data_IF_517087976611
#
_entry.id   IF_517087976611
#
_cell.length_a   1.000
_cell.length_b   1.000
_cell.length_c   1.000
_cell.angle_alpha   90.00
_cell.angle_beta   90.00
_cell.angle_gamma   90.00
#
_symmetry.space_group_name_H-M   'P 1'
#
loop_
_entity.id
_entity.type
_entity.pdbx_description
1 polymer ?
#
# COMPACT_ATOMS: atom_id res chain seq x y z
N UNK A 1 19.39 -4.09 -14.83
CA UNK A 1 19.81 -3.82 -13.28
C UNK A 1 18.64 -4.63 -12.67
N UNK A 2 18.76 -5.44 -11.16
CA UNK A 2 17.79 -6.16 -10.87
C UNK A 2 17.54 -5.30 -9.13
N UNK A 3 15.62 -5.07 -9.37
CA UNK A 3 14.86 -4.28 -8.85
C UNK A 3 15.34 -4.77 -7.22
N UNK A 4 15.36 -3.61 -6.76
CA UNK A 4 15.47 -3.63 -5.02
C UNK A 4 14.54 -4.55 -4.45
N UNK A 5 14.33 -5.22 -2.68
CA UNK A 5 13.68 -5.86 -2.37
C UNK A 5 12.62 -4.94 -1.99
N UNK A 6 12.36 -3.35 -2.20
CA UNK A 6 11.34 -2.82 -1.89
C UNK A 6 10.56 -2.36 -3.06
N UNK A 7 11.21 -2.50 -4.17
CA UNK A 7 10.46 -2.85 -5.41
C UNK A 7 9.68 -3.95 -5.60
N UNK A 8 10.63 -5.11 -5.54
CA UNK A 8 9.96 -6.13 -5.52
C UNK A 8 8.44 -6.41 -4.66
N UNK A 9 8.80 -6.08 -3.08
CA UNK A 9 7.79 -5.84 -2.55
C UNK A 9 6.20 -4.55 -3.24
N UNK A 10 6.58 -3.87 -3.27
CA UNK A 10 5.93 -2.71 -3.72
C UNK A 10 5.33 -3.07 -5.79
N UNK A 11 5.82 -3.61 -6.00
CA UNK A 11 4.95 -4.32 -7.39
C UNK A 11 4.54 -5.62 -7.27
N UNK A 12 4.73 -6.50 -6.02
CA UNK A 12 3.75 -7.55 -5.75
C UNK A 12 2.46 -7.26 -4.83
N UNK A 13 2.79 -6.13 -4.17
CA UNK A 13 1.35 -6.09 -3.62
C UNK A 13 0.59 -4.66 -4.59
N UNK A 14 0.90 -4.27 -5.42
CA UNK A 14 -0.12 -4.18 -6.66
C UNK A 14 -0.81 -5.14 -7.49
N UNK A 15 -0.07 -5.97 -7.30
CA UNK A 15 -0.45 -6.76 -8.29
C UNK A 15 -1.49 -7.48 -7.57
N UNK A 16 -1.51 -7.82 -5.82
CA UNK A 16 -2.61 -8.36 -5.40
C UNK A 16 -3.58 -7.70 -4.84
N UNK A 17 -2.99 -5.91 -5.08
CA UNK A 17 -4.47 -4.92 -5.27
C UNK A 17 -5.33 -5.22 -6.77
N UNK A 18 -4.61 -5.11 -7.60
CA UNK A 18 -5.16 -5.31 -8.55
C UNK A 18 -6.24 -6.54 -8.78
N UNK A 19 -6.69 -7.41 -8.21
CA UNK A 19 -7.77 -8.35 -8.37
C UNK A 19 -8.53 -7.96 -7.75
N UNK A 20 -8.97 -6.66 -6.52
CA UNK A 20 -10.13 -6.07 -6.53
C UNK A 20 -10.62 -5.20 -8.14
N UNK A 21 -11.71 -5.83 -8.22
CA UNK A 21 -12.57 -5.52 -8.85
C UNK A 21 -13.63 -4.27 -8.49
N UNK A 22 -13.96 -3.19 -10.06
CA UNK A 22 -14.70 -1.81 -9.74
C UNK A 22 -13.74 -1.07 -9.24
N UNK A 23 -12.12 -1.06 -9.57
CA UNK A 23 -11.56 0.49 -8.60
C UNK A 23 -10.60 0.07 -9.69
N UNK A 24 -10.09 0.70 -10.11
CA UNK A 24 -8.54 0.86 -10.38
C UNK A 24 -7.33 1.22 -9.63
N UNK A 25 -6.08 0.48 -10.28
CA UNK A 25 -4.78 0.96 -8.78
C UNK A 25 -3.94 1.35 -9.58
N UNK A 26 -3.52 2.06 -9.08
CA UNK A 26 -2.26 3.17 -9.01
C UNK A 26 -1.41 3.16 -8.43
N UNK A 27 0.11 3.53 -9.25
CA UNK A 27 0.55 3.00 -7.94
C UNK A 27 1.75 4.92 -8.14
N UNK A 28 1.29 5.38 -6.53
CA UNK A 28 2.62 6.53 -6.27
C UNK A 28 2.03 7.84 -6.94
N UNK A 29 0.58 7.50 -7.80
CA UNK A 29 0.35 8.75 -8.50
C UNK A 29 -0.17 9.99 -7.67
N UNK A 30 0.49 11.31 -7.97
CA UNK A 30 -0.04 12.60 -7.45
C UNK A 30 -0.78 13.28 -8.26
N UNK A 31 -0.93 12.96 -9.51
CA UNK A 31 -2.11 14.05 -10.12
C UNK A 31 -3.21 13.79 -9.36
N UNK A 32 -4.13 14.80 -9.75
CA UNK A 32 -5.73 14.41 -9.20
C UNK A 32 -6.22 13.80 -10.10
N UNK A 33 -7.26 12.99 -9.53
CA UNK A 33 -8.12 11.86 -10.04
C UNK A 33 -9.25 12.76 -10.74
N UNK A 34 -9.47 12.62 -12.55
CA UNK A 34 -10.88 12.99 -12.75
C UNK A 34 -11.91 12.12 -12.42
N UNK A 35 -13.10 13.42 -12.64
CA UNK A 35 -14.51 12.68 -11.72
C UNK A 35 -14.66 11.11 -11.98
N UNK A 36 -14.53 10.78 -13.75
CA UNK A 36 -14.62 9.52 -13.91
C UNK A 36 -13.52 8.30 -13.87
N UNK A 37 -12.72 8.74 -12.48
CA UNK A 37 -11.38 7.65 -12.37
C UNK A 37 -11.62 7.67 -11.18
N UNK A 38 -12.93 7.73 -10.45
CA UNK A 38 -13.45 7.02 -9.29
C UNK A 38 -14.15 6.19 -9.54
N UNK A 39 -14.41 4.95 -8.55
CA UNK A 39 -13.50 4.57 -7.59
C UNK A 39 -11.67 4.03 -7.82
N UNK A 40 -10.95 4.65 -7.03
CA UNK A 40 -9.81 4.30 -7.31
C UNK A 40 -8.85 3.82 -5.95
N UNK A 41 -7.66 3.23 -6.22
CA UNK A 41 -7.04 2.62 -5.22
C UNK A 41 -5.52 3.41 -5.66
N UNK A 42 -4.87 4.16 -4.55
CA UNK A 42 -3.37 4.31 -4.92
C UNK A 42 -2.39 3.95 -3.94
N UNK A 43 -1.33 2.72 -3.97
CA UNK A 43 -0.29 2.95 -3.37
C UNK A 43 0.87 2.91 -3.52
N UNK A 44 1.14 3.93 -2.25
CA UNK A 44 2.55 4.28 -2.03
C UNK A 44 3.47 3.95 -1.10
N UNK A 45 5.12 4.30 -1.09
CA UNK A 45 5.58 4.43 -0.29
C UNK A 45 5.64 5.46 0.61
N UNK A 46 5.65 5.46 2.07
CA UNK A 46 5.55 7.16 2.50
C UNK A 46 7.23 6.86 3.29
N UNK A 47 7.36 5.95 3.95
CA UNK A 47 8.74 6.18 4.89
C UNK A 47 9.41 4.71 4.66
N UNK A 48 10.58 4.25 4.83
CA UNK A 48 11.35 2.98 5.09
C UNK A 48 12.43 2.73 5.87
N UNK A 49 12.32 2.91 7.13
CA UNK A 49 13.40 3.18 7.90
C UNK A 49 14.41 1.66 8.13
N UNK A 50 15.52 1.72 7.95
CA UNK A 50 16.35 0.75 8.40
C UNK A 50 16.79 0.54 10.14
N UNK A 51 17.31 -0.74 10.40
CA UNK A 51 17.31 -1.01 11.82
C UNK A 51 18.21 -2.44 11.84
N UNK A 52 19.60 -2.22 12.61
CA UNK A 52 20.39 -3.20 12.61
C UNK A 52 19.88 -4.32 13.07
N UNK A 53 20.22 -5.81 12.88
CA UNK A 53 19.70 -6.56 12.72
C UNK A 53 21.18 -7.57 14.14
N UNK A 54 20.87 -8.53 14.42
CA UNK A 54 21.68 -9.37 15.22
C UNK A 54 22.84 -10.09 13.96
N UNK A 55 22.44 -10.04 13.11
CA UNK A 55 23.11 -10.39 11.76
C UNK A 55 24.14 -9.31 11.02
N UNK A 56 25.61 -9.60 10.81
CA UNK A 56 26.30 -8.62 10.75
C UNK A 56 26.48 -7.31 9.37
N UNK A 57 26.10 -8.37 8.42
CA UNK A 57 25.58 -8.19 6.95
C UNK A 57 24.47 -7.35 6.70
N UNK A 58 23.36 -7.86 7.49
CA UNK A 58 21.70 -7.43 7.55
C UNK A 58 21.75 -6.28 7.94
N UNK A 59 20.47 -5.99 7.19
CA UNK A 59 19.74 -4.57 7.66
C UNK A 59 17.76 -4.97 8.04
N UNK A 60 17.25 -4.68 8.46
CA UNK A 60 16.20 -4.94 8.63
C UNK A 60 15.46 -3.83 8.44
N UNK A 61 14.19 -4.14 7.39
CA UNK A 61 13.73 -2.51 7.40
C UNK A 61 12.38 -2.74 7.75
N UNK A 62 11.96 -1.34 8.10
CA UNK A 62 10.22 -1.19 8.27
C UNK A 62 9.97 0.15 7.21
N UNK A 63 9.11 -0.99 6.40
CA UNK A 63 8.15 0.00 5.59
C UNK A 63 7.11 0.63 5.68
N UNK A 64 6.50 1.99 5.66
CA UNK A 64 5.67 2.41 5.43
C UNK A 64 4.72 2.30 4.31
N UNK A 65 3.60 1.63 4.01
CA UNK A 65 3.14 1.70 2.90
C UNK A 65 1.64 2.22 3.12
N UNK A 66 1.17 3.22 1.98
CA UNK A 66 -0.06 3.71 2.36
C UNK A 66 -0.69 3.33 1.20
N UNK A 67 -2.15 3.02 1.28
CA UNK A 67 -3.17 2.18 0.71
C UNK A 67 -4.48 3.06 0.20
N UNK A 68 -4.53 4.50 -0.29
CA UNK A 68 -5.62 5.23 -0.30
C UNK A 68 -6.51 4.84 -1.38
N UNK A 69 -7.92 4.57 -0.72
CA UNK A 69 -8.90 4.31 -1.25
C UNK A 69 -9.47 6.01 -1.69
N UNK A 70 -10.25 5.50 -2.84
CA UNK A 70 -10.78 7.69 -3.30
C UNK A 70 -12.19 7.30 -3.59
N UNK A 71 -13.30 7.38 -3.03
CA UNK A 71 -14.46 7.10 -3.37
C UNK A 71 -15.04 8.72 -3.82
N UNK A 72 -16.26 8.86 -4.70
CA UNK A 72 -17.04 9.67 -4.98
C UNK A 72 -18.86 9.46 -4.50
N UNK A 73 -19.04 10.05 -3.35
CA UNK A 73 -20.41 9.18 -2.76
C UNK A 73 -21.05 10.50 -2.31
N UNK A 74 -22.32 10.33 -1.42
CA UNK A 74 -23.22 10.54 -1.01
C UNK A 74 -22.67 10.41 0.53
N UNK A 75 -22.60 9.16 1.06
CA UNK A 75 -22.23 9.03 2.09
C UNK A 75 -20.04 7.88 1.57
N UNK A 76 -19.22 8.64 1.78
CA UNK A 76 -18.08 8.11 1.08
C UNK A 76 -17.55 6.76 2.07
N UNK A 77 -17.71 7.24 3.22
CA UNK A 77 -16.86 6.13 4.55
C UNK A 77 -17.86 5.01 4.39
N UNK A 78 -19.20 5.14 4.03
CA UNK A 78 -19.73 3.46 3.73
C UNK A 78 -20.00 3.00 2.57
N UNK A 79 -19.75 3.99 1.57
CA UNK A 79 -19.34 3.17 -0.33
C UNK A 79 -17.84 2.77 -0.14
N UNK A 80 -17.19 3.37 0.88
CA UNK A 80 -15.31 2.54 0.43
C UNK A 80 -15.30 1.29 1.11
N UNK A 81 -16.69 1.24 2.04
CA UNK A 81 -15.88 0.18 3.23
C UNK A 81 -15.58 -1.88 2.39
N UNK A 82 -16.36 -1.97 1.09
CA UNK A 82 -16.30 -2.60 0.30
C UNK A 82 -14.87 -2.97 -0.10
N UNK A 83 -14.62 -1.47 -0.83
CA UNK A 83 -12.80 -1.36 -0.87
C UNK A 83 -11.85 -1.90 0.26
N UNK A 84 -11.87 -0.85 1.05
CA UNK A 84 -11.35 -1.29 2.13
C UNK A 84 -11.18 -2.71 2.57
N UNK A 85 -12.13 -3.35 2.71
CA UNK A 85 -12.10 -4.40 2.76
C UNK A 85 -11.29 -5.79 2.53
N UNK A 86 -11.91 -5.65 1.18
CA UNK A 86 -11.16 -6.26 -0.13
C UNK A 86 -9.19 -5.70 -0.05
N UNK A 87 -8.86 -4.83 0.23
CA UNK A 87 -7.43 -3.83 0.15
C UNK A 87 -7.11 -5.24 1.57
N UNK A 88 -7.70 -4.86 3.05
CA UNK A 88 -7.05 -5.80 3.94
C UNK A 88 -7.26 -7.19 3.31
N UNK A 89 -8.25 -7.82 3.25
CA UNK A 89 -8.35 -9.37 2.79
C UNK A 89 -7.18 -9.55 1.85
N UNK A 90 -6.78 -8.79 0.10
CA UNK A 90 -5.72 -9.21 -0.45
C UNK A 90 -4.64 -8.59 0.32
N UNK A 91 -4.12 -8.03 0.95
CA UNK A 91 -3.01 -7.91 1.35
C UNK A 91 -2.01 -8.85 2.46
N UNK A 92 -3.30 -9.09 3.29
CA UNK A 92 -3.21 -10.26 4.43
C UNK A 92 -3.52 -11.40 4.14
N UNK A 93 -3.49 -12.10 2.53
CA UNK A 93 -3.48 -13.02 2.25
C UNK A 93 -2.06 -13.53 1.78
N UNK A 94 -0.89 -12.25 2.04
CA UNK A 94 0.22 -12.38 1.38
C UNK A 94 1.09 -11.70 2.39
N UNK A 95 1.07 -12.34 3.39
CA UNK A 95 1.94 -11.54 5.01
C UNK A 95 3.02 -11.43 4.32
N UNK A 96 3.94 -12.57 3.44
CA UNK A 96 5.50 -12.36 3.12
C UNK A 96 5.88 -11.43 1.86
N UNK A 97 4.43 -11.57 1.03
CA UNK A 97 4.22 -10.41 -0.39
C UNK A 97 5.60 -11.50 -1.14
N UNK A 98 5.09 -13.02 -1.70
CA UNK A 98 6.07 -13.64 -2.42
C UNK A 98 7.12 -13.86 -1.97
N UNK A 99 7.07 -13.82 -0.58
CA UNK A 99 8.59 -14.06 0.04
C UNK A 99 9.59 -13.14 0.43
N UNK A 100 9.43 -11.78 -0.50
CA UNK A 100 10.23 -11.16 -0.57
C UNK A 100 10.22 -9.92 0.57
N UNK A 101 9.34 -10.55 1.52
CA UNK A 101 9.21 -9.78 3.33
C UNK A 101 8.83 -10.23 4.45
N UNK A 102 9.83 -9.98 5.59
CA UNK A 102 9.57 -11.50 6.71
C UNK A 102 8.06 -10.90 6.92
N UNK A 103 6.93 -9.64 6.78
CA UNK A 103 5.85 -9.54 7.82
C UNK A 103 5.51 -8.64 7.03
N UNK A 104 3.87 -8.46 7.25
CA UNK A 104 3.16 -7.31 6.61
C UNK A 104 2.16 -7.08 7.99
N UNK A 105 1.88 -5.86 8.39
CA UNK A 105 0.55 -5.67 9.33
C UNK A 105 -0.09 -4.29 9.59
N UNK A 106 -1.31 -4.45 9.89
CA UNK A 106 -1.72 -3.35 9.72
C UNK A 106 -1.52 -2.55 10.33
N UNK A 107 -1.04 -0.67 9.84
CA UNK A 107 -1.03 0.56 11.50
C UNK A 107 -2.17 0.90 11.72
N UNK A 108 -2.69 1.69 10.54
CA UNK A 108 -3.70 2.30 11.14
C UNK A 108 -4.61 2.56 9.99
N UNK A 109 -5.91 3.69 9.90
CA UNK A 109 -6.65 3.88 9.05
C UNK A 109 -7.12 5.24 8.94
N UNK A 110 -7.20 6.31 8.09
CA UNK A 110 -7.49 7.26 8.05
C UNK A 110 -8.32 7.97 7.26
N UNK A 111 -9.48 8.68 7.44
CA UNK A 111 -10.46 9.23 6.59
C UNK A 111 -10.19 10.89 6.78
N UNK A 112 -10.58 11.14 5.15
CA UNK A 112 -10.60 12.25 4.93
C UNK A 112 -11.75 12.57 4.03
N UNK A 113 -12.78 13.59 4.49
CA UNK A 113 -13.91 13.96 3.42
C UNK A 113 -13.54 15.54 2.80
N UNK A 114 -13.83 15.58 1.40
CA UNK A 114 -13.84 16.70 0.95
C UNK A 114 -15.17 17.02 0.44
N UNK A 115 -15.76 18.13 0.43
CA UNK A 115 -16.81 18.88 -0.12
C UNK A 115 -16.81 19.18 -1.54
N UNK A 116 -17.48 18.62 -2.19
CA UNK A 116 -18.05 19.02 -3.76
C UNK A 116 -19.31 18.58 -3.90
N UNK A 117 -19.75 18.55 -5.26
CA UNK A 117 -20.87 18.55 -5.57
C UNK A 117 -21.71 16.64 -5.51
N UNK A 118 -20.63 15.78 -5.47
CA UNK A 118 -20.44 14.67 -5.07
C UNK A 118 -19.34 14.90 -3.84
N UNK A 119 -19.94 14.53 -2.84
CA UNK A 119 -18.75 14.41 -2.09
C UNK A 119 -17.57 13.38 -2.18
N UNK A 120 -16.69 13.90 -1.89
CA UNK A 120 -14.99 13.14 -1.97
C UNK A 120 -14.37 12.42 -0.83
N UNK A 121 -14.02 11.09 -0.93
CA UNK A 121 -13.65 10.95 0.44
C UNK A 121 -12.25 9.78 0.16
N UNK A 122 -11.51 9.61 0.97
CA UNK A 122 -10.40 9.42 0.80
C UNK A 122 -10.17 8.55 1.90
N UNK A 123 -10.26 7.39 2.30
CA UNK A 123 -9.43 6.37 3.12
C UNK A 123 -8.10 5.93 3.01
N UNK A 124 -7.15 6.19 3.39
CA UNK A 124 -6.09 5.34 3.93
C UNK A 124 -5.83 4.66 4.77
N UNK A 125 -5.42 3.64 4.15
CA UNK A 125 -4.66 2.52 5.40
C UNK A 125 -3.13 2.45 5.57
N UNK A 126 -2.68 2.19 6.26
CA UNK A 126 -1.32 2.04 6.41
C UNK A 126 -0.87 1.22 6.57
N UNK A 127 0.35 0.30 6.35
CA UNK A 127 0.69 -1.07 6.56
C UNK A 127 2.18 -0.71 6.87
N UNK A 128 2.85 -1.64 7.41
CA UNK A 128 4.09 -1.77 7.93
C UNK A 128 4.39 -3.00 7.26
N UNK A 129 5.63 -2.40 6.35
CA UNK A 129 6.43 -3.95 5.86
C UNK A 129 7.64 -4.34 6.63
N UNK A 130 7.61 -5.67 6.99
CA UNK A 130 8.87 -5.77 7.72
C UNK A 130 9.76 -6.71 6.86
N UNK A 131 11.05 -6.53 6.36
CA UNK A 131 11.62 -6.87 5.23
C UNK A 131 13.38 -6.59 5.29
N UNK A 132 13.69 -8.00 5.02
CA UNK A 132 15.53 -7.82 5.22
C UNK A 132 16.33 -7.42 4.10
N UNK A 133 17.53 -6.78 3.66
CA UNK A 133 18.38 -6.88 2.63
C UNK A 133 20.09 -7.07 3.64
N UNK A 134 20.92 -7.34 2.37
CA UNK A 134 21.93 -7.32 2.58
C UNK A 134 21.97 -6.03 3.26
N UNK A 135 23.23 -5.80 4.12
CA UNK A 135 23.54 -4.42 4.57
C UNK A 135 24.62 -3.28 3.42
N UNK A 136 25.03 -4.02 2.24
CA UNK A 136 25.70 -3.74 1.16
C UNK A 136 24.85 -3.42 -0.14
N UNK A 137 23.98 -4.28 -0.40
CA UNK A 137 23.12 -4.27 -1.31
C UNK A 137 21.55 -4.68 -0.80
N UNK A 138 20.67 -3.97 -1.69
CA UNK A 138 19.70 -3.38 -1.46
C UNK A 138 18.51 -4.49 -2.31
N UNK A 139 19.17 -5.36 -3.61
CA UNK A 139 18.64 -6.24 -3.90
C UNK A 139 18.35 -7.38 -3.24
N UNK A 140 19.51 -7.76 -2.33
CA UNK A 140 19.84 -9.08 -1.72
C UNK A 140 19.11 -9.18 -0.43
N UNK A 141 18.66 -10.37 -0.28
CA UNK A 141 18.14 -10.74 0.98
C UNK A 141 19.14 -11.14 2.40
#
# INVERSE_FOLDING_TARGET
MADSRRELILARMKTNLDAITNATVYRSRVEPLARGEAPAIIIEPIDDNPTDTNFFDKLDWSMRVRVSTIVRAAIPDDDSDTYTQQVHLRLMADQTINSYALDLTPDRTDFSLVEADVPLGIISQDFIVHYRTSRSDLTAA
#
